data_IF_817139621046
#
_entry.id   IF_817139621046
#
_cell.length_a   1.000
_cell.length_b   1.000
_cell.length_c   1.000
_cell.angle_alpha   90.00
_cell.angle_beta   90.00
_cell.angle_gamma   90.00
#
_symmetry.space_group_name_H-M   'P 1'
#
loop_
_entity.id
_entity.type
_entity.pdbx_description
1 polymer ?
#
# COMPACT_ATOMS: atom_id res chain seq x y z
N UNK A 1 13.56 -10.96 11.58
CA UNK A 1 12.24 -11.32 11.62
C UNK A 1 11.10 -10.55 12.22
N UNK A 2 10.31 -10.31 11.81
CA UNK A 2 9.26 -10.27 12.39
C UNK A 2 8.49 -10.57 13.18
N UNK A 3 8.41 -9.99 14.62
CA UNK A 3 7.84 -10.91 16.02
C UNK A 3 6.62 -10.79 15.50
N UNK A 4 5.82 -9.88 14.21
CA UNK A 4 4.34 -10.51 13.64
C UNK A 4 4.21 -12.02 13.73
N UNK A 5 5.15 -12.51 13.02
CA UNK A 5 4.90 -13.74 12.40
C UNK A 5 4.33 -14.83 13.20
N UNK A 6 4.46 -14.86 14.81
CA UNK A 6 3.80 -15.58 15.55
C UNK A 6 2.94 -14.95 16.63
N UNK A 7 2.31 -14.17 16.04
CA UNK A 7 0.82 -13.36 16.17
C UNK A 7 -0.28 -14.36 15.57
N UNK A 8 -1.31 -14.14 16.35
CA UNK A 8 -2.95 -14.46 15.40
C UNK A 8 -2.75 -13.29 14.52
N UNK A 9 -3.38 -14.32 13.54
CA UNK A 9 -3.92 -12.53 12.34
C UNK A 9 -4.19 -10.89 12.91
N UNK A 10 -5.38 -11.52 13.92
CA UNK A 10 -6.27 -9.76 14.76
C UNK A 10 -4.97 -9.39 15.58
N UNK A 11 -4.37 -10.08 16.21
CA UNK A 11 -3.01 -9.19 16.70
C UNK A 11 -2.41 -8.49 15.85
N UNK A 12 -1.74 -9.49 14.66
CA UNK A 12 -0.80 -8.82 13.54
C UNK A 12 -2.03 -7.26 13.10
N UNK A 13 -3.00 -7.60 12.95
CA UNK A 13 -3.50 -6.76 11.98
C UNK A 13 -3.60 -5.36 12.94
N UNK A 14 -3.72 -5.67 14.29
CA UNK A 14 -3.54 -4.24 14.94
C UNK A 14 -2.09 -4.13 15.38
N UNK A 15 -1.35 -5.01 15.48
CA UNK A 15 0.06 -4.23 15.43
C UNK A 15 0.30 -3.67 14.26
N UNK A 16 -0.42 -3.53 12.78
CA UNK A 16 0.13 -2.85 11.98
C UNK A 16 -1.05 -1.62 11.80
N UNK A 17 -1.70 -1.73 12.09
CA UNK A 17 -2.54 -0.55 12.33
C UNK A 17 -1.98 0.51 12.78
N UNK A 18 -1.56 0.31 14.73
CA UNK A 18 -0.25 1.00 15.37
C UNK A 18 0.46 1.41 14.48
N UNK A 19 1.71 1.09 13.50
CA UNK A 19 2.56 1.22 13.57
C UNK A 19 2.40 1.78 12.17
N UNK A 20 1.13 1.97 11.30
CA UNK A 20 0.66 3.04 10.67
C UNK A 20 0.56 4.08 11.05
N UNK A 21 -0.36 4.04 12.33
CA UNK A 21 -0.22 5.42 12.59
C UNK A 21 0.52 6.07 13.04
N UNK A 22 1.58 5.72 13.96
CA UNK A 22 2.64 6.28 14.58
C UNK A 22 4.02 6.54 13.34
N UNK A 23 3.89 6.23 12.10
CA UNK A 23 4.39 6.30 10.75
C UNK A 23 3.56 7.47 10.46
N UNK A 24 2.51 7.12 10.10
CA UNK A 24 1.87 8.43 9.64
C UNK A 24 1.46 9.71 10.36
N UNK A 25 1.81 9.81 11.42
CA UNK A 25 2.18 10.78 12.30
C UNK A 25 3.56 11.89 12.18
N UNK A 26 4.41 10.68 11.58
CA UNK A 26 5.84 11.39 11.71
C UNK A 26 5.50 11.87 9.60
N UNK A 27 5.66 11.26 9.31
CA UNK A 27 5.54 10.83 7.82
C UNK A 27 4.66 11.79 7.05
N UNK A 28 3.62 12.01 7.50
CA UNK A 28 2.18 13.11 6.92
C UNK A 28 2.13 12.19 5.30
N UNK A 29 2.77 11.59 5.00
CA UNK A 29 2.44 10.95 3.80
C UNK A 29 1.93 9.21 3.60
N UNK A 30 0.53 9.37 3.17
CA UNK A 30 -0.20 7.91 3.20
C UNK A 30 0.48 7.01 2.42
N UNK A 31 0.80 7.23 0.98
CA UNK A 31 1.40 6.86 0.21
C UNK A 31 2.90 5.77 1.00
N UNK A 32 3.69 7.06 1.58
CA UNK A 32 4.88 6.23 1.64
C UNK A 32 5.33 5.82 3.00
N UNK A 33 3.57 5.84 3.69
CA UNK A 33 3.52 5.43 5.26
C UNK A 33 3.10 3.84 4.60
N UNK A 34 2.15 3.64 4.09
CA UNK A 34 1.75 2.74 3.98
C UNK A 34 2.38 1.62 3.00
N UNK A 35 3.37 2.01 2.54
CA UNK A 35 4.20 1.38 1.61
C UNK A 35 5.24 0.51 2.06
N UNK A 36 5.65 1.29 3.16
CA UNK A 36 7.12 1.38 4.41
C UNK A 36 6.46 0.67 5.30
N UNK A 37 5.66 0.24 5.89
CA UNK A 37 4.44 -0.45 6.66
C UNK A 37 4.45 -1.93 6.34
N UNK A 38 4.43 -1.94 5.08
CA UNK A 38 4.12 -3.39 4.43
C UNK A 38 5.49 -3.58 3.83
N UNK A 39 6.70 -2.88 3.20
CA UNK A 39 7.50 -3.37 3.33
C UNK A 39 8.20 -4.02 4.35
N UNK A 40 8.19 -3.12 5.79
CA UNK A 40 8.95 -3.86 6.99
C UNK A 40 7.84 -5.40 7.37
N UNK A 41 7.15 -5.35 7.27
CA UNK A 41 6.21 -6.52 7.82
C UNK A 41 6.45 -7.88 6.33
N UNK A 42 7.09 -7.65 5.31
CA UNK A 42 6.72 -8.48 4.33
C UNK A 42 8.02 -8.84 3.82
N UNK A 43 9.19 -8.32 4.42
CA UNK A 43 10.97 -8.07 4.40
C UNK A 43 10.78 -7.44 2.65
N UNK A 44 10.40 -6.58 2.04
CA UNK A 44 10.33 -6.19 0.49
C UNK A 44 11.84 -5.12 0.51
N UNK A 45 12.00 -5.33 -0.73
CA UNK A 45 13.11 -4.16 -1.04
C UNK A 45 12.08 -3.30 -1.62
N UNK A 46 12.77 -1.81 -1.61
CA UNK A 46 12.28 -1.11 -2.42
C UNK A 46 12.71 0.70 -1.67
N UNK A 47 14.15 0.99 -1.25
CA UNK A 47 14.04 2.56 -1.06
C UNK A 47 13.78 3.26 -1.96
N UNK A 48 14.08 3.31 -3.41
CA UNK A 48 13.73 4.11 -4.39
C UNK A 48 12.41 3.83 -4.35
N UNK A 49 11.58 2.73 -4.43
CA UNK A 49 10.33 2.95 -4.69
C UNK A 49 9.35 3.88 -3.03
N UNK A 50 9.83 3.96 -2.20
CA UNK A 50 9.44 4.46 -0.67
C UNK A 50 9.65 6.00 -1.17
N UNK A 51 10.66 6.13 -1.81
CA UNK A 51 11.55 8.07 -2.36
C UNK A 51 10.20 8.54 -3.43
N UNK A 52 9.85 7.50 -4.61
CA UNK A 52 9.20 7.86 -5.95
C UNK A 52 7.71 8.15 -5.13
N UNK A 53 7.11 7.26 -4.02
CA UNK A 53 5.91 7.49 -3.67
C UNK A 53 5.71 8.99 -3.14
N UNK A 54 6.72 9.57 -2.74
CA UNK A 54 6.24 11.27 -2.08
C UNK A 54 5.35 11.80 -2.68
N UNK A 55 5.29 11.95 -4.23
CA UNK A 55 4.06 13.01 -4.43
C UNK A 55 2.89 12.11 -5.07
N UNK A 56 2.79 10.72 -4.72
CA UNK A 56 1.41 10.41 -4.94
C UNK A 56 0.54 10.46 -4.06
N UNK A 57 0.42 11.14 -3.19
CA UNK A 57 -1.12 11.00 -1.98
C UNK A 57 -1.86 12.01 -2.96
N UNK A 58 -2.95 11.46 -3.06
CA UNK A 58 -4.16 12.09 -4.15
C UNK A 58 -3.46 13.19 -5.20
N UNK A 59 -2.23 11.91 -5.74
CA UNK A 59 -1.34 12.35 -7.15
C UNK A 59 -1.35 13.65 -7.25
N UNK A 60 -0.39 14.01 -6.05
CA UNK A 60 0.38 15.68 -6.40
C UNK A 60 -1.15 15.81 -5.58
N UNK A 61 -1.12 15.68 -4.28
CA UNK A 61 -2.43 16.18 -3.45
C UNK A 61 -3.63 17.02 -3.98
N UNK A 62 -3.69 16.38 -5.52
CA UNK A 62 -5.01 16.83 -6.17
C UNK A 62 -7.12 16.13 -6.21
N UNK A 63 -6.66 15.52 -5.06
CA UNK A 63 -7.74 14.60 -4.86
C UNK A 63 -8.22 13.79 -5.66
N UNK A 64 -7.29 12.77 -6.29
CA UNK A 64 -7.57 11.89 -6.94
C UNK A 64 -6.64 10.74 -6.09
N UNK A 65 -6.58 9.74 -6.46
CA UNK A 65 -6.59 8.15 -5.93
C UNK A 65 -5.34 8.54 -4.94
N UNK A 66 -5.95 7.85 -3.99
CA UNK A 66 -5.83 7.60 -2.25
C UNK A 66 -4.21 7.05 -1.71
N UNK A 67 -3.27 7.81 -1.34
CA UNK A 67 -2.01 7.75 -0.93
C UNK A 67 -1.62 5.90 -0.57
N UNK A 68 -2.58 6.02 0.23
CA UNK A 68 -2.94 4.52 0.77
C UNK A 68 -2.76 3.30 -0.46
N UNK A 69 -4.13 3.67 -1.25
CA UNK A 69 -3.84 2.67 -2.41
C UNK A 69 -2.68 2.30 -3.11
N UNK A 70 -2.03 3.81 -3.40
CA UNK A 70 -0.68 3.98 -4.35
C UNK A 70 0.23 3.12 -3.59
N UNK A 71 0.19 3.11 -2.59
CA UNK A 71 1.45 2.35 -1.33
C UNK A 71 1.00 0.98 -1.38
N UNK A 72 -0.12 0.52 -1.20
CA UNK A 72 0.03 -0.74 -1.32
C UNK A 72 -0.58 -1.75 -2.46
N UNK A 73 -0.71 -1.12 -3.50
CA UNK A 73 -0.44 -1.13 -4.60
C UNK A 73 1.60 -1.38 -5.48
N UNK A 74 1.89 -0.46 -4.92
CA UNK A 74 3.07 -0.94 -5.09
C UNK A 74 3.88 -1.90 -4.43
N UNK A 75 3.12 -1.92 -3.39
CA UNK A 75 3.95 -3.60 -2.59
C UNK A 75 3.43 -4.66 -3.53
N UNK A 76 2.03 -4.56 -3.56
CA UNK A 76 1.42 -5.86 -4.25
C UNK A 76 2.42 -6.10 -5.72
N UNK A 77 3.03 -5.12 -6.14
CA UNK A 77 3.50 -5.18 -7.55
C UNK A 77 5.05 -5.69 -7.04
N UNK A 78 5.39 -5.37 -6.27
CA UNK A 78 6.71 -5.89 -5.72
C UNK A 78 6.53 -7.43 -5.58
N UNK A 79 5.61 -8.16 -5.04
CA UNK A 79 5.23 -9.39 -5.01
C UNK A 79 5.05 -10.08 -6.03
N UNK A 80 3.79 -9.62 -6.90
CA UNK A 80 3.10 -10.20 -7.67
C UNK A 80 3.56 -9.74 -9.50
N UNK A 81 4.64 -8.57 -9.57
CA UNK A 81 4.81 -7.87 -10.18
C UNK A 81 5.62 -8.76 -11.63
N UNK A 82 6.01 -8.35 -12.63
CA UNK A 82 6.99 -9.08 -14.02
C UNK A 82 7.85 -8.01 -14.08
N UNK A 83 9.09 -9.16 -14.13
CA UNK A 83 10.56 -8.07 -14.00
C UNK A 83 10.89 -7.48 -15.50
N UNK A 84 9.93 -7.96 -16.88
CA UNK A 84 10.39 -8.16 -17.51
C UNK A 84 9.16 -7.74 -18.81
N UNK A 85 9.14 -6.24 -19.52
CA UNK A 85 8.57 -5.78 -19.75
C UNK A 85 7.58 -6.43 -21.23
N UNK A 86 8.38 -7.71 -21.29
CA UNK A 86 7.90 -8.14 -22.80
C UNK A 86 6.66 -9.53 -21.78
N UNK A 87 6.79 -9.84 -20.61
CA UNK A 87 6.35 -10.74 -19.91
C UNK A 87 4.68 -10.59 -20.08
N UNK A 88 4.06 -11.00 -20.81
CA UNK A 88 2.41 -10.55 -21.15
C UNK A 88 1.91 -11.34 -19.91
N UNK A 89 2.19 -12.70 -19.50
CA UNK A 89 1.60 -13.84 -18.40
C UNK A 89 1.82 -13.31 -17.13
N UNK A 90 2.29 -12.42 -17.08
CA UNK A 90 3.01 -11.93 -15.79
C UNK A 90 2.23 -10.67 -15.17
N UNK A 91 2.27 -9.91 -16.52
CA UNK A 91 1.45 -8.79 -16.01
C UNK A 91 0.14 -9.44 -15.84
N UNK A 92 -0.42 -10.16 -16.83
CA UNK A 92 -1.82 -10.39 -16.44
C UNK A 92 -1.82 -11.01 -14.88
N UNK A 93 -0.99 -11.79 -14.53
CA UNK A 93 -1.24 -12.39 -13.18
C UNK A 93 -1.24 -11.91 -11.96
N UNK A 94 -0.66 -10.43 -12.22
CA UNK A 94 -0.38 -9.10 -10.94
C UNK A 94 -1.69 -8.33 -10.99
N UNK A 95 -2.76 -8.56 -12.24
CA UNK A 95 -3.86 -7.94 -12.03
C UNK A 95 -5.06 -8.27 -11.25
N UNK A 96 -5.21 -9.38 -10.66
CA UNK A 96 -6.32 -10.23 -10.11
C UNK A 96 -5.78 -9.55 -8.36
N UNK A 97 -4.58 -10.02 -7.43
CA UNK A 97 -4.93 -9.24 -6.90
C UNK A 97 -4.81 -7.86 -6.44
N UNK A 98 -4.36 -6.86 -7.33
CA UNK A 98 -4.53 -5.89 -7.17
C UNK A 98 -6.51 -4.82 -7.03
N UNK A 99 -6.97 -5.79 -8.11
CA UNK A 99 -8.28 -5.48 -8.43
C UNK A 99 -9.19 -6.46 -7.18
N UNK A 100 -8.61 -7.39 -6.68
CA UNK A 100 -9.00 -7.58 -5.62
C UNK A 100 -8.83 -6.66 -4.22
N UNK A 101 -7.59 -5.96 -4.13
CA UNK A 101 -7.25 -4.71 -3.32
C UNK A 101 -8.41 -3.55 -3.35
N UNK A 102 -8.39 -3.04 -4.86
CA UNK A 102 -8.90 -1.78 -4.65
C UNK A 102 -10.51 -1.96 -4.35
N UNK A 103 -11.24 -3.35 -4.51
CA UNK A 103 -12.12 -3.61 -4.62
C UNK A 103 -12.70 -3.26 -3.22
N UNK A 104 -12.00 -3.96 -2.26
CA UNK A 104 -11.89 -4.09 -0.51
C UNK A 104 -11.99 -2.78 -0.31
N UNK A 105 -10.80 -2.06 -0.51
CA UNK A 105 -11.25 -0.79 -0.41
C UNK A 105 -11.74 0.26 -0.20
N UNK A 106 -12.61 0.05 -1.91
CA UNK A 106 -13.99 1.23 -2.58
C UNK A 106 -14.87 -0.09 -1.18
N UNK A 107 -15.12 -0.99 -0.55
CA UNK A 107 -16.17 -1.57 -0.19
C UNK A 107 -15.96 -0.94 1.50
N UNK A 108 -14.57 -1.02 1.78
CA UNK A 108 -14.35 -0.60 3.06
C UNK A 108 -14.63 1.11 3.09
N UNK A 109 -14.30 1.69 2.40
CA UNK A 109 -14.23 3.06 2.30
C UNK A 109 -15.03 4.17 1.18
N UNK A 110 -15.45 3.43 0.38
CA UNK A 110 -16.74 3.90 -0.61
C UNK A 110 -15.98 4.44 -1.55
N UNK A 111 -14.60 4.56 -1.74
CA UNK A 111 -13.79 5.00 -2.91
C UNK A 111 -12.57 4.95 -2.91
N UNK A 112 -12.06 5.27 -3.66
CA UNK A 112 -10.17 5.43 -4.00
C UNK A 112 -9.95 6.47 -3.99
N UNK A 113 -10.57 7.55 -4.30
CA UNK A 113 -10.38 9.12 -4.92
C UNK A 113 -10.41 9.88 -3.09
N UNK A 114 -9.28 9.99 -3.37
CA UNK A 114 -8.49 11.19 -2.02
C UNK A 114 -10.13 11.81 -1.54
N UNK A 115 -10.41 12.29 -2.63
CA UNK A 115 -11.20 13.97 -2.15
C UNK A 115 -12.87 13.16 -1.80
N UNK A 116 -12.72 12.11 -2.13
CA UNK A 116 -14.38 10.78 -1.58
C UNK A 116 -14.11 10.28 -0.14
N UNK A 117 -13.10 10.13 -0.01
CA UNK A 117 -12.57 9.72 1.42
C UNK A 117 -13.06 10.76 2.55
N UNK A 118 -13.43 9.97 3.58
CA UNK A 118 -13.77 10.97 5.01
C UNK A 118 -11.96 11.37 5.55
N UNK A 119 -11.88 12.66 5.83
CA UNK A 119 -10.76 12.81 6.90
C UNK A 119 -10.30 12.18 8.10
N UNK A 120 -9.33 11.62 7.82
CA UNK A 120 -8.63 11.01 8.87
C UNK A 120 -8.79 12.19 10.42
#
# INVERSE_FOLDING_TARGET
MPMADNLPRADRLCALAHNVRDTLAVSRNCAQTSFSVLQQEFDLEGEAILKALTPFPGVALRGETCGAVAGCLMAIGLVHGRDRLDDWKGYIASLPPSRRFCRRFEEAHGSTSCANLPEA
#
